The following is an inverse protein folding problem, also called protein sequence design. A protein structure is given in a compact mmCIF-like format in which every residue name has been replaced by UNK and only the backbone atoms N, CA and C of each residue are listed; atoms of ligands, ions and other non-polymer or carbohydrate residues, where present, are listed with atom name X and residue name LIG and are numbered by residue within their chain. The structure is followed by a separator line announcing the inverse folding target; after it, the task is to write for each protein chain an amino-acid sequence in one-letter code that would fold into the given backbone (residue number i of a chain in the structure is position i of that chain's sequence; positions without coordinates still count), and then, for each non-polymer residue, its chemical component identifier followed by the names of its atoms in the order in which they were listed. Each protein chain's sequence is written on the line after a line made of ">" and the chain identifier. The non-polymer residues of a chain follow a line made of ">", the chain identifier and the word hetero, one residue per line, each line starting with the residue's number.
data_IF_508445797944
#
_entry.id   IF_508445797944
#
_cell.length_a   1.000
_cell.length_b   1.000
_cell.length_c   1.000
_cell.angle_alpha   90.00
_cell.angle_beta   90.00
_cell.angle_gamma   90.00
#
_symmetry.space_group_name_H-M   'P 1'
#
loop_
_entity.id
_entity.type
_entity.pdbx_description
1 polymer ?
#
# COMPACT_ATOMS: atom_id res chain seq x y z
N UNK A 1 -14.08 27.44 -4.40
CA UNK A 1 -13.51 26.23 -3.89
C UNK A 1 -11.91 26.61 -4.22
N UNK A 2 -11.02 26.55 -3.36
CA UNK A 2 -9.23 26.80 -3.97
C UNK A 2 -8.92 25.18 -4.54
N UNK A 3 -8.60 25.04 -5.66
CA UNK A 3 -8.32 24.31 -6.41
C UNK A 3 -6.97 23.49 -6.19
N UNK A 4 -6.71 22.61 -5.61
CA UNK A 4 -5.16 21.69 -5.33
C UNK A 4 -5.14 20.58 -6.24
N UNK A 5 -4.02 20.35 -6.34
CA UNK A 5 -3.41 19.75 -7.08
C UNK A 5 -3.59 18.09 -6.71
N UNK A 6 -4.24 18.08 -5.91
CA UNK A 6 -4.61 16.48 -4.95
C UNK A 6 -6.25 16.49 -4.84
N UNK A 7 -6.94 17.44 -5.79
CA UNK A 7 -8.35 17.44 -5.76
C UNK A 7 -8.63 16.41 -6.87
N UNK A 8 -9.65 15.22 -6.61
CA UNK A 8 -10.24 14.19 -8.00
C UNK A 8 -10.53 14.66 -9.32
N UNK A 9 -10.25 14.49 -10.41
CA UNK A 9 -11.23 15.23 -10.81
C UNK A 9 -12.70 14.17 -11.50
N UNK A 10 -13.42 14.73 -12.27
CA UNK A 10 -14.72 14.25 -12.51
C UNK A 10 -14.49 12.88 -12.86
N UNK A 11 -13.72 12.32 -13.52
CA UNK A 11 -13.56 11.02 -13.90
C UNK A 11 -13.30 10.09 -12.54
N UNK A 12 -11.76 10.84 -12.28
CA UNK A 12 -11.52 10.05 -11.01
C UNK A 12 -12.80 9.78 -9.66
N UNK A 13 -13.38 11.13 -9.83
CA UNK A 13 -14.60 10.91 -8.34
C UNK A 13 -15.88 9.99 -8.99
N UNK A 14 -15.98 10.02 -10.48
CA UNK A 14 -17.12 8.75 -10.74
C UNK A 14 -16.33 7.42 -10.02
N UNK A 15 -15.31 7.10 -10.03
CA UNK A 15 -14.54 5.69 -9.97
C UNK A 15 -14.83 5.64 -8.81
N UNK A 16 -14.14 6.50 -7.56
CA UNK A 16 -14.34 6.42 -6.22
C UNK A 16 -16.08 6.27 -5.64
N UNK A 17 -16.90 7.83 -5.79
CA UNK A 17 -18.33 7.55 -5.68
C UNK A 17 -18.99 5.69 -5.53
N UNK A 18 -18.62 5.35 -6.36
CA UNK A 18 -19.57 3.71 -6.57
C UNK A 18 -19.31 3.37 -5.17
N UNK A 19 -17.85 3.40 -4.54
CA UNK A 19 -17.64 2.81 -3.16
C UNK A 19 -18.39 3.23 -2.12
N UNK A 20 -18.89 4.60 -2.33
CA UNK A 20 -18.91 5.59 -1.33
C UNK A 20 -20.77 5.17 -0.66
N UNK A 21 -21.56 5.76 0.11
CA UNK A 21 -22.63 5.69 0.13
C UNK A 21 -23.45 7.18 0.33
N UNK A 22 -23.75 7.71 -1.07
CA UNK A 22 -24.21 9.05 -2.15
C UNK A 22 -25.77 9.27 -1.09
N UNK A 23 -26.49 8.47 -0.94
CA UNK A 23 -27.57 8.72 -0.43
C UNK A 23 -28.51 9.43 0.59
N UNK A 24 -27.28 9.12 1.36
CA UNK A 24 -27.58 10.01 3.11
C UNK A 24 -26.83 11.23 2.98
N UNK A 25 -28.17 12.31 3.20
CA UNK A 25 -27.67 13.88 3.16
C UNK A 25 -26.82 14.31 4.61
N UNK A 26 -25.89 15.24 4.26
CA UNK A 26 -24.47 15.52 4.50
C UNK A 26 -24.32 16.77 4.49
N UNK A 27 -23.75 17.57 5.50
CA UNK A 27 -23.78 18.82 5.71
C UNK A 27 -22.29 19.24 4.72
N UNK A 28 -21.45 18.05 4.23
CA UNK A 28 -20.34 18.55 3.63
C UNK A 28 -20.46 17.15 2.19
N UNK A 29 -20.17 17.51 0.90
CA UNK A 29 -20.05 16.83 0.32
C UNK A 29 -18.60 15.88 0.10
N UNK A 30 -18.97 14.53 -0.04
CA UNK A 30 -18.10 13.29 0.01
C UNK A 30 -16.62 13.58 -0.79
N UNK A 31 -16.89 14.05 -1.97
CA UNK A 31 -15.95 14.68 -2.60
C UNK A 31 -15.03 15.61 -1.84
N UNK A 32 -15.26 16.87 -1.17
CA UNK A 32 -14.39 17.20 -0.14
C UNK A 32 -13.65 17.09 0.65
N UNK A 33 -14.36 15.86 1.14
CA UNK A 33 -13.91 14.69 2.06
C UNK A 33 -12.43 14.09 1.46
N UNK A 34 -12.96 13.44 0.40
CA UNK A 34 -11.72 12.44 0.09
C UNK A 34 -10.76 13.98 -0.75
N UNK A 35 -10.88 15.22 -1.11
CA UNK A 35 -9.67 15.70 -1.80
C UNK A 35 -8.86 15.79 -0.66
N UNK A 36 -9.60 16.42 0.92
CA UNK A 36 -8.82 16.49 1.85
C UNK A 36 -8.09 15.25 2.60
N UNK A 37 -8.87 14.01 2.63
CA UNK A 37 -7.69 12.94 2.61
C UNK A 37 -6.62 12.81 1.97
N UNK A 38 -6.84 12.91 0.57
CA UNK A 38 -6.04 12.69 -0.38
C UNK A 38 -4.82 13.59 -0.59
N UNK A 39 -5.13 15.35 -0.01
CA UNK A 39 -4.27 16.47 0.24
C UNK A 39 -3.45 15.72 1.50
N UNK A 40 -4.08 15.54 2.93
CA UNK A 40 -3.01 14.92 4.21
C UNK A 40 -1.95 13.68 3.00
N UNK A 41 -2.61 13.03 2.23
CA UNK A 41 -1.45 11.81 2.09
C UNK A 41 -0.62 12.43 1.32
N UNK A 42 -0.80 13.50 0.28
CA UNK A 42 0.35 14.30 -0.17
C UNK A 42 1.21 15.09 0.05
N UNK A 43 0.79 15.69 1.08
CA UNK A 43 1.28 16.47 1.89
C UNK A 43 1.79 16.29 2.92
N UNK A 44 1.99 15.28 3.68
CA UNK A 44 1.97 15.21 5.43
C UNK A 44 1.75 15.92 6.59
N UNK A 45 0.73 16.36 6.11
CA UNK A 45 0.09 17.67 6.77
C UNK A 45 -0.21 16.95 7.71
N UNK A 46 -0.38 17.28 9.49
CA UNK A 46 -0.95 16.69 10.10
C UNK A 46 -2.52 17.19 10.21
N UNK A 47 -3.46 16.31 10.95
CA UNK A 47 -4.50 16.71 10.91
C UNK A 47 -5.62 17.39 10.71
N UNK A 48 -5.25 18.41 11.89
CA UNK A 48 -5.53 19.54 12.88
C UNK A 48 -4.61 20.70 11.80
N UNK A 49 -3.60 20.57 11.05
CA UNK A 49 -3.11 21.08 10.09
C UNK A 49 -4.04 21.36 8.46
N UNK A 50 -4.80 20.79 8.42
CA UNK A 50 -5.85 21.23 7.04
C UNK A 50 -5.78 22.31 6.63
N UNK A 51 -6.06 22.77 5.64
CA UNK A 51 -6.29 24.10 5.26
C UNK A 51 -7.63 24.49 5.75
N UNK A 52 -8.11 25.76 5.74
CA UNK A 52 -9.38 25.76 6.00
C UNK A 52 -10.85 26.37 5.23
N UNK A 53 -9.90 26.43 3.87
CA UNK A 53 -11.25 25.58 2.90
C UNK A 53 -11.69 24.61 2.56
N UNK A 54 -11.18 23.38 3.12
CA UNK A 54 -11.38 21.70 3.35
C UNK A 54 -12.64 21.56 4.08
N UNK A 55 -13.55 21.11 4.92
CA UNK A 55 -14.13 20.49 5.69
C UNK A 55 -13.28 20.19 7.01
N UNK A 56 -13.69 20.63 8.14
CA UNK A 56 -13.27 20.75 9.71
C UNK A 56 -12.40 19.81 10.13
N UNK A 57 -11.23 19.95 9.88
CA UNK A 57 -10.16 18.27 10.17
C UNK A 57 -10.96 17.08 11.06
N UNK A 58 -11.89 17.36 12.28
CA UNK A 58 -12.36 16.24 12.83
C UNK A 58 -13.65 15.33 11.97
N UNK A 59 -14.40 15.97 10.81
CA UNK A 59 -14.89 15.21 10.28
C UNK A 59 -14.54 14.65 9.12
N UNK A 60 -13.29 15.19 8.18
CA UNK A 60 -12.26 14.52 7.45
C UNK A 60 -12.10 13.26 8.28
N UNK A 61 -11.56 13.16 9.36
CA UNK A 61 -10.77 11.86 10.52
C UNK A 61 -11.74 11.15 10.75
N UNK A 62 -12.95 11.53 10.70
CA UNK A 62 -14.36 10.61 11.37
C UNK A 62 -14.40 9.60 10.06
N UNK A 63 -14.82 10.51 8.67
CA UNK A 63 -14.90 9.72 7.53
C UNK A 63 -13.52 8.81 7.15
N UNK A 64 -12.50 9.38 6.99
CA UNK A 64 -11.24 8.62 6.87
C UNK A 64 -11.75 7.14 8.28
N UNK A 65 -11.63 7.33 9.08
CA UNK A 65 -12.05 6.41 10.53
C UNK A 65 -12.28 5.10 10.25
N UNK A 66 -13.99 5.72 9.38
CA UNK A 66 -14.94 4.92 9.35
C UNK A 66 -14.74 4.14 8.01
N UNK A 67 -14.39 4.44 6.93
CA UNK A 67 -13.91 4.22 5.53
C UNK A 67 -12.66 3.40 5.93
N UNK A 68 -11.43 3.41 7.03
CA UNK A 68 -10.80 2.63 7.21
C UNK A 68 -11.28 1.25 8.12
N UNK A 69 -11.93 1.77 8.88
CA UNK A 69 -12.73 0.29 9.39
C UNK A 69 -13.68 -0.39 8.83
N UNK A 70 -14.57 -0.22 7.75
CA UNK A 70 -15.47 -0.35 7.04
C UNK A 70 -14.76 -1.07 5.52
N UNK A 71 -13.22 -1.50 6.09
CA UNK A 71 -12.32 -1.87 4.27
C UNK A 71 -12.32 -1.07 3.21
N UNK A 72 -13.31 -0.05 3.02
CA UNK A 72 -13.78 0.96 1.79
C UNK A 72 -12.28 1.13 0.55
N UNK A 73 -11.23 1.47 1.61
CA UNK A 73 -9.83 2.06 1.12
C UNK A 73 -8.87 0.64 0.61
N UNK A 74 -9.29 -0.59 1.09
CA UNK A 74 -8.55 -2.00 0.75
C UNK A 74 -9.57 -1.88 -0.37
N UNK A 75 -11.38 -2.39 -0.66
CA UNK A 75 -11.64 -2.77 -1.62
C UNK A 75 -11.64 -1.78 -2.69
N UNK A 76 -11.74 0.15 -2.73
CA UNK A 76 -11.65 0.67 -3.66
C UNK A 76 -10.08 0.32 -4.44
N UNK A 77 -9.23 0.39 -3.84
CA UNK A 77 -7.58 -0.26 -4.11
C UNK A 77 -7.40 -1.35 -4.51
N UNK A 78 -8.28 -2.86 -4.50
CA UNK A 78 -8.41 -3.84 -4.78
C UNK A 78 -9.45 -3.71 -6.79
N UNK A 79 -10.37 -2.77 -6.70
CA UNK A 79 -10.51 -2.70 -7.70
C UNK A 79 -9.99 -1.70 -8.69
N UNK A 80 -9.33 -0.91 -8.35
CA UNK A 80 -8.23 -0.10 -9.16
C UNK A 80 -7.46 -0.87 -9.41
N UNK A 81 -6.63 -1.76 -8.80
CA UNK A 81 -6.04 -3.11 -9.26
C UNK A 81 -6.79 -3.25 -10.36
N UNK A 82 -7.48 -4.42 -10.31
CA UNK A 82 -8.50 -5.32 -11.07
C UNK A 82 -8.28 -4.65 -13.04
N UNK A 83 -8.82 -3.28 -12.60
CA UNK A 83 -9.29 -2.21 -13.45
C UNK A 83 -8.15 -1.68 -14.60
N UNK A 84 -7.14 -1.59 -13.84
CA UNK A 84 -5.58 -1.14 -14.43
C UNK A 84 -5.10 -2.60 -15.45
N UNK A 85 -4.85 -3.51 -14.43
CA UNK A 85 -4.84 -4.87 -15.42
C UNK A 85 -5.52 -4.95 -16.09
N UNK A 86 -6.98 -5.18 -16.41
CA UNK A 86 -7.38 -5.64 -17.41
C UNK A 86 -7.40 -4.14 -18.81
N UNK A 87 -7.02 -2.74 -18.45
CA UNK A 87 -7.17 -1.71 -19.28
C UNK A 87 -5.43 -1.99 -19.82
N UNK A 88 -4.63 -2.53 -19.30
CA UNK A 88 -3.34 -3.30 -19.63
C UNK A 88 -3.37 -4.56 -19.96
N UNK A 89 -4.10 -5.23 -20.83
CA UNK A 89 -4.43 -6.49 -21.07
C UNK A 89 -3.98 -7.36 -20.48
N UNK A 90 -4.27 -7.10 -19.48
CA UNK A 90 -3.53 -8.71 -18.33
C UNK A 90 -5.05 -9.06 -17.59
N UNK A 91 -5.10 -10.57 -16.86
CA UNK A 91 -5.56 -10.83 -16.63
C UNK A 91 -6.19 -10.11 -15.02
N UNK A 92 -7.97 -10.20 -14.32
CA UNK A 92 -8.07 -8.92 -13.53
C UNK A 92 -7.44 -9.29 -12.24
N UNK A 93 -7.17 -11.06 -12.10
CA UNK A 93 -6.39 -11.39 -10.87
C UNK A 93 -5.21 -11.75 -11.75
N UNK A 94 -4.39 -11.27 -10.52
CA UNK A 94 -2.66 -11.86 -10.76
C UNK A 94 -2.42 -13.00 -10.24
N UNK A 95 -1.16 -13.62 -11.48
CA UNK A 95 -1.12 -14.72 -11.16
C UNK A 95 0.43 -15.09 -10.30
N UNK A 96 1.65 -14.03 -10.21
CA UNK A 96 2.09 -13.64 -10.03
C UNK A 96 2.95 -12.14 -9.05
N UNK A 97 3.59 -12.61 -8.34
CA UNK A 97 3.93 -11.34 -6.64
C UNK A 97 4.75 -11.16 -6.90
N UNK A 98 5.55 -10.10 -6.61
CA UNK A 98 7.00 -10.19 -6.12
C UNK A 98 6.95 -9.47 -5.00
N UNK A 99 7.93 -9.75 -3.55
CA UNK A 99 7.62 -9.34 -2.19
C UNK A 99 9.09 -8.87 -1.75
N UNK A 100 9.10 -7.55 -1.38
CA UNK A 100 9.80 -6.98 -0.74
C UNK A 100 9.75 -6.47 0.65
N UNK A 101 10.68 -5.71 1.47
CA UNK A 101 10.62 -5.15 2.88
C UNK A 101 11.20 -3.88 2.72
N UNK A 102 10.49 -2.93 3.11
CA UNK A 102 10.92 -1.59 3.27
C UNK A 102 10.78 -1.32 5.16
N UNK A 103 11.70 -1.17 5.70
CA UNK A 103 12.33 -0.29 6.95
C UNK A 103 11.98 0.75 7.05
N UNK A 104 11.05 1.86 8.14
CA UNK A 104 10.53 2.87 7.68
C UNK A 104 10.67 3.79 9.38
N UNK A 105 11.49 4.88 9.91
CA UNK A 105 11.98 5.32 10.66
C UNK A 105 10.83 5.88 10.77
N UNK A 106 10.37 5.81 12.30
CA UNK A 106 8.85 6.54 13.22
C UNK A 106 9.36 7.58 13.86
N UNK A 107 8.02 8.55 14.38
CA UNK A 107 8.24 9.48 14.74
C UNK A 107 8.45 8.81 16.95
N UNK A 108 8.52 9.38 17.37
CA UNK A 108 8.47 9.31 19.03
C UNK A 108 6.93 9.16 19.36
N UNK A 109 6.19 9.56 18.73
CA UNK A 109 4.33 9.17 19.63
C UNK A 109 3.79 8.23 18.43
N UNK A 110 4.76 8.15 17.73
CA UNK A 110 3.84 7.00 16.38
C UNK A 110 4.39 5.23 16.85
N UNK A 111 3.17 4.51 16.19
CA UNK A 111 3.16 3.52 16.35
C UNK A 111 3.58 2.57 17.82
N UNK A 112 2.63 2.14 18.65
CA UNK A 112 2.55 1.04 19.29
C UNK A 112 4.20 0.00 19.62
N UNK A 113 3.81 -0.72 18.22
CA UNK A 113 4.77 -1.90 17.82
C UNK A 113 6.12 -1.52 16.41
N UNK A 114 6.57 -0.08 17.58
CA UNK A 114 8.08 -0.09 16.84
C UNK A 114 9.44 -0.51 17.23
N UNK A 115 10.03 -1.17 16.20
CA UNK A 115 11.47 -2.14 16.73
C UNK A 115 12.73 -1.31 16.48
N UNK A 116 13.85 -2.01 15.83
CA UNK A 116 14.55 -1.44 15.67
C UNK A 116 15.48 -2.60 14.45
N UNK A 117 15.53 -2.16 13.51
CA UNK A 117 15.97 -2.83 12.30
C UNK A 117 18.17 -2.80 12.31
N UNK A 118 18.38 -3.45 12.62
CA UNK A 118 19.97 -3.41 12.93
C UNK A 118 20.61 -3.54 11.77
N UNK A 119 20.24 -4.49 10.28
CA UNK A 119 21.06 -4.22 9.19
C UNK A 119 20.65 -2.80 8.38
N UNK A 120 19.36 -2.30 8.79
CA UNK A 120 19.09 -1.17 7.85
C UNK A 120 19.51 0.27 9.03
N UNK A 121 19.39 0.05 10.14
CA UNK A 121 19.87 0.88 11.60
C UNK A 121 18.64 1.80 11.43
N UNK A 122 17.54 1.06 11.38
CA UNK A 122 16.15 1.86 10.95
C UNK A 122 15.76 1.98 12.60
N UNK A 123 14.97 2.13 13.49
CA UNK A 123 13.89 2.37 14.57
C UNK A 123 12.67 2.64 13.90
N UNK A 124 12.01 1.77 13.96
CA UNK A 124 10.56 2.23 13.73
C UNK A 124 9.69 1.11 13.05
N UNK A 125 9.02 1.19 11.87
CA UNK A 125 8.31 -0.32 11.61
C UNK A 125 8.38 -0.54 10.55
N UNK A 126 8.88 -1.94 10.14
CA UNK A 126 8.56 -2.50 8.78
C UNK A 126 7.08 -2.76 7.75
N UNK A 127 7.30 -2.17 6.58
CA UNK A 127 6.14 -2.44 5.64
C UNK A 127 6.80 -3.56 4.60
N UNK A 128 5.69 -4.98 4.73
CA UNK A 128 6.39 -5.51 4.21
C UNK A 128 5.28 -5.52 2.46
N UNK A 129 5.28 -5.74 1.42
CA UNK A 129 4.49 -5.93 0.62
C UNK A 129 4.79 -6.81 -0.34
N UNK A 130 3.66 -7.20 -1.18
CA UNK A 130 3.81 -8.10 -2.47
C UNK A 130 3.16 -7.19 -3.62
N UNK A 131 3.90 -7.12 -4.80
CA UNK A 131 3.37 -6.37 -5.72
C UNK A 131 3.00 -7.12 -6.94
N UNK A 132 2.45 -7.07 -8.20
CA UNK A 132 2.15 -7.78 -9.23
C UNK A 132 3.07 -7.41 -10.34
N UNK A 133 3.01 -7.48 -11.30
CA UNK A 133 3.72 -7.21 -12.43
C UNK A 133 4.16 -6.02 -12.95
N UNK A 134 3.19 -5.08 -13.14
CA UNK A 134 2.88 -4.24 -12.97
C UNK A 134 3.18 -2.71 -12.06
N UNK A 135 3.49 -3.88 -10.88
CA UNK A 135 4.04 -2.48 -9.87
C UNK A 135 2.44 -2.10 -8.64
N UNK A 136 1.48 -2.90 -8.70
CA UNK A 136 0.23 -2.62 -8.10
C UNK A 136 0.28 -3.47 -6.71
N UNK A 137 0.10 -2.48 -6.10
CA UNK A 137 -0.23 -3.10 -4.63
C UNK A 137 -1.09 -4.48 -4.76
N UNK A 138 -0.43 -5.93 -4.18
CA UNK A 138 -1.18 -7.06 -3.78
C UNK A 138 -1.47 -7.19 -2.96
N UNK A 139 -0.57 -6.78 -1.57
CA UNK A 139 -0.90 -7.24 0.17
C UNK A 139 0.29 -6.17 0.66
N UNK A 140 -0.38 -5.93 1.76
CA UNK A 140 0.68 -4.61 3.03
C UNK A 140 0.21 -4.97 3.65
N UNK A 141 1.74 -5.49 4.81
CA UNK A 141 1.42 -5.54 6.31
C UNK A 141 2.60 -4.75 6.79
N UNK A 142 2.04 -4.39 8.40
CA UNK A 142 3.04 -3.82 9.04
C UNK A 142 3.24 -4.07 9.85
N UNK A 143 4.82 -4.05 10.63
CA UNK A 143 4.94 -4.68 11.67
C UNK A 143 6.47 -3.56 12.48
N UNK A 144 6.88 -4.30 13.52
CA UNK A 144 7.63 -3.92 14.30
C UNK A 144 9.35 -3.98 13.27
N UNK A 145 9.94 -2.92 12.93
CA UNK A 145 10.93 -3.10 12.02
C UNK A 145 11.99 -4.16 12.36
N UNK A 146 12.03 -4.61 14.32
CA UNK A 146 12.92 -5.62 14.79
C UNK A 146 12.30 -7.02 13.89
N UNK A 147 11.33 -7.20 13.30
CA UNK A 147 10.65 -8.37 12.50
C UNK A 147 11.98 -8.52 11.63
N UNK A 148 12.37 -9.71 10.82
CA UNK A 148 13.08 -10.42 10.45
C UNK A 148 12.04 -10.32 8.55
N UNK A 149 12.34 -9.93 7.51
CA UNK A 149 11.91 -10.03 6.56
C UNK A 149 11.29 -11.20 6.09
N UNK A 150 12.36 -12.39 6.65
CA UNK A 150 11.11 -13.73 6.25
C UNK A 150 9.95 -13.71 7.30
N UNK A 151 10.55 -13.31 8.28
CA UNK A 151 9.12 -13.67 9.48
C UNK A 151 8.09 -12.94 8.73
N UNK A 152 8.34 -11.99 8.53
CA UNK A 152 6.94 -11.41 7.95
C UNK A 152 6.07 -11.06 6.57
N UNK A 153 7.43 -12.19 5.86
CA UNK A 153 7.12 -13.14 4.55
C UNK A 153 5.47 -13.60 4.64
N UNK A 154 5.24 -14.66 5.90
CA UNK A 154 4.69 -15.19 6.13
C UNK A 154 3.19 -14.54 6.45
N UNK A 155 3.26 -13.37 6.78
CA UNK A 155 1.84 -12.75 7.46
C UNK A 155 2.00 -11.77 6.08
N UNK A 156 2.36 -11.61 4.98
CA UNK A 156 2.10 -10.75 4.01
C UNK A 156 1.24 -11.97 2.85
N UNK A 157 1.77 -13.28 2.82
CA UNK A 157 1.51 -14.16 1.80
C UNK A 157 0.28 -14.16 2.08
N UNK A 158 -0.17 -14.37 3.80
CA UNK A 158 -1.51 -14.90 4.12
C UNK A 158 -2.46 -13.96 3.91
N UNK A 159 -2.03 -12.42 3.94
CA UNK A 159 -2.41 -11.48 3.54
C UNK A 159 -3.21 -11.67 2.09
N UNK A 160 -2.15 -12.10 1.46
CA UNK A 160 -2.23 -11.72 0.05
C UNK A 160 -3.63 -13.03 -0.48
N UNK A 161 -3.48 -13.90 0.19
CA UNK A 161 -4.38 -15.18 -0.27
C UNK A 161 -6.02 -15.13 0.16
N UNK A 162 -5.86 -14.11 1.21
CA UNK A 162 -7.24 -13.08 1.35
C UNK A 162 -8.34 -13.17 0.26
N UNK A 163 -7.39 -12.20 -0.26
CA UNK A 163 -7.87 -11.27 -1.75
C UNK A 163 -7.49 -11.80 -2.99
N UNK A 164 -6.78 -12.37 -3.45
CA UNK A 164 -6.07 -12.59 -4.30
C UNK A 164 -5.61 -14.18 -4.61
N UNK A 165 -6.59 -14.86 -4.78
CA UNK A 165 -6.84 -16.86 -4.50
C UNK A 165 -5.66 -17.15 -5.90
N UNK A 166 -5.71 -16.45 -7.39
CA UNK A 166 -5.28 -17.22 -8.16
C UNK A 166 -3.44 -16.90 -8.15
N UNK A 167 -2.60 -16.40 -7.23
CA UNK A 167 -1.21 -16.18 -7.17
C UNK A 167 -0.59 -17.73 -7.01
N UNK A 168 0.53 -17.84 -7.83
CA UNK A 168 0.95 -19.36 -7.77
C UNK A 168 2.36 -18.84 -7.95
N UNK A 169 2.75 -18.33 -8.09
CA UNK A 169 4.06 -17.69 -8.01
C UNK A 169 4.71 -16.05 -7.44
N UNK A 170 5.88 -16.37 -6.54
CA UNK A 170 6.14 -15.03 -5.85
C UNK A 170 7.35 -14.71 -6.00
N UNK A 171 8.29 -14.14 -6.33
CA UNK A 171 9.97 -13.87 -6.54
C UNK A 171 10.13 -13.22 -5.54
N UNK A 172 11.15 -13.39 -4.80
CA UNK A 172 12.01 -12.87 -3.68
C UNK A 172 13.55 -12.71 -3.95
N UNK A 173 13.97 -11.83 -3.19
CA UNK A 173 15.53 -12.02 -2.85
C UNK A 173 15.92 -12.86 -2.19
N UNK A 174 17.71 -12.62 -2.17
CA UNK A 174 18.40 -13.72 -1.29
C UNK A 174 17.93 -13.82 -0.01
N UNK A 175 17.82 -12.30 0.70
CA UNK A 175 16.93 -12.61 2.35
C UNK A 175 15.68 -13.53 2.57
N UNK A 176 15.19 -14.11 1.09
CA UNK A 176 13.85 -14.56 2.00
C UNK A 176 14.33 -16.14 1.55
N UNK A 177 16.03 -16.80 1.22
CA UNK A 177 16.11 -18.00 0.83
C UNK A 177 15.77 -18.88 2.65
N UNK A 178 15.48 -19.90 2.27
CA UNK A 178 16.03 -21.12 2.99
C UNK A 178 14.26 -21.63 3.57
N UNK A 179 14.38 -21.53 5.20
CA UNK A 179 12.78 -22.79 5.32
C UNK A 179 11.60 -22.16 5.22
N UNK A 180 11.72 -20.67 4.87
CA UNK A 180 10.54 -19.92 4.34
C UNK A 180 10.24 -20.68 3.37
N UNK A 181 10.85 -21.00 1.88
CA UNK A 181 10.05 -21.72 0.90
C UNK A 181 9.51 -22.99 0.91
N UNK A 182 9.76 -23.90 1.56
CA UNK A 182 9.04 -24.95 2.19
C UNK A 182 7.60 -24.35 2.76
N UNK A 183 7.93 -23.56 3.98
CA UNK A 183 6.75 -23.16 4.24
C UNK A 183 5.88 -22.23 3.46
N UNK A 184 6.09 -21.59 2.51
CA UNK A 184 5.23 -20.99 1.49
C UNK A 184 4.32 -21.87 0.65
N UNK A 185 5.15 -22.96 0.54
CA UNK A 185 4.97 -24.46 -0.46
C UNK A 185 3.84 -24.84 0.31
N UNK A 186 3.88 -25.56 1.11
CA UNK A 186 3.14 -25.95 1.88
C UNK A 186 2.00 -25.43 2.43
N UNK A 187 2.03 -24.25 3.14
CA UNK A 187 0.64 -23.42 3.83
C UNK A 187 0.02 -22.98 2.76
N UNK A 188 0.55 -22.43 1.43
CA UNK A 188 0.02 -21.45 0.84
C UNK A 188 -0.78 -21.94 -0.57
N UNK A 189 0.42 -23.15 -0.81
CA UNK A 189 0.41 -23.40 -2.45
C UNK A 189 0.87 -22.92 -3.18
N UNK A 190 2.20 -21.79 -2.98
CA UNK A 190 2.75 -20.53 -4.06
C UNK A 190 4.14 -20.74 -4.15
N UNK A 191 4.68 -21.47 -4.76
CA UNK A 191 6.06 -21.34 -5.37
C UNK A 191 6.70 -19.92 -4.73
N UNK A 192 8.01 -19.97 -3.91
CA UNK A 192 9.00 -18.78 -3.67
C UNK A 192 9.71 -19.23 -4.34
N UNK A 193 10.13 -18.60 -5.35
CA UNK A 193 11.62 -18.45 -6.24
C UNK A 193 12.54 -17.14 -6.15
N UNK A 194 13.38 -17.61 -5.52
CA UNK A 194 14.52 -16.75 -4.80
C UNK A 194 15.46 -16.56 -6.18
N UNK A 195 15.65 -15.22 -6.32
CA UNK A 195 16.44 -14.53 -7.49
C UNK A 195 17.60 -14.15 -6.61
N UNK A 196 19.12 -14.66 -7.24
CA UNK A 196 20.14 -14.48 -6.85
C UNK A 196 20.80 -13.07 -7.98
N UNK A 197 21.50 -12.48 -6.71
CA UNK A 197 22.63 -11.48 -7.80
C UNK A 197 23.53 -11.76 -8.86
N UNK A 198 23.91 -13.27 -8.73
CA UNK A 198 25.02 -13.48 -9.99
C UNK A 198 23.97 -13.62 -11.15
N UNK A 199 22.67 -13.84 -11.55
CA UNK A 199 22.44 -14.01 -12.35
C UNK A 199 21.89 -12.76 -13.20
N UNK A 200 22.12 -11.10 -12.49
CA UNK A 200 22.26 -9.99 -13.16
C UNK A 200 22.60 -9.64 -14.39
N UNK A 201 24.28 -10.83 -14.74
CA UNK A 201 25.37 -10.51 -15.80
C UNK A 201 24.71 -11.04 -16.80
N UNK A 202 23.74 -12.11 -16.71
CA UNK A 202 23.32 -12.57 -18.09
C UNK A 202 21.60 -12.22 -18.74
N UNK A 203 21.97 -11.72 -19.63
CA UNK A 203 20.23 -10.58 -20.52
C UNK A 203 19.92 -11.54 -20.54
N UNK A 204 19.14 -12.28 -19.53
CA UNK A 204 18.03 -12.66 -19.17
C UNK A 204 16.66 -11.87 -18.85
N UNK A 205 15.81 -11.75 -19.45
CA UNK A 205 14.61 -10.84 -18.74
C UNK A 205 14.03 -10.53 -17.21
N UNK A 206 15.43 -10.13 -16.96
CA UNK A 206 15.06 -9.91 -15.09
C UNK A 206 14.97 -8.45 -14.91
N UNK A 207 14.52 -8.99 -13.88
CA UNK A 207 13.88 -9.48 -12.82
C UNK A 207 13.06 -8.25 -12.34
N UNK A 208 11.96 -8.25 -12.26
CA UNK A 208 10.67 -8.17 -11.34
C UNK A 208 11.00 -7.16 -9.71
N UNK A 209 12.50 -7.50 -9.25
CA UNK A 209 13.18 -6.93 -8.19
C UNK A 209 12.53 -5.38 -8.32
N UNK A 210 13.37 -5.08 -8.91
CA UNK A 210 13.00 -3.28 -9.43
C UNK A 210 11.44 -2.77 -9.26
N UNK A 211 10.55 -3.92 -9.56
CA UNK A 211 9.39 -3.25 -10.06
C UNK A 211 9.05 -2.74 -8.05
N UNK A 212 9.57 -3.66 -7.54
CA UNK A 212 8.77 -3.33 -6.00
C UNK A 212 9.34 -1.83 -5.07
N UNK A 213 10.80 -2.32 -5.76
CA UNK A 213 11.72 -1.22 -5.26
C UNK A 213 10.83 0.46 -5.94
N UNK A 214 10.68 0.11 -7.09
CA UNK A 214 9.62 1.57 -7.99
C UNK A 214 8.49 1.53 -7.09
N UNK A 215 7.88 0.80 -6.81
CA UNK A 215 6.93 0.93 -6.08
C UNK A 215 7.05 1.47 -4.50
N UNK A 216 8.19 1.30 -3.90
CA UNK A 216 8.07 1.67 -2.72
C UNK A 216 8.90 3.03 -3.06
N UNK A 217 9.66 3.74 -4.23
CA UNK A 217 9.63 4.87 -4.42
C UNK A 217 8.21 5.99 -4.63
N UNK A 218 7.62 5.06 -5.65
CA UNK A 218 6.41 5.69 -5.73
C UNK A 218 5.18 6.37 -5.02
N UNK A 219 5.38 5.30 -3.41
CA UNK A 219 4.72 5.19 -2.34
C UNK A 219 5.21 6.46 -1.74
N UNK A 220 6.36 6.75 -1.55
CA UNK A 220 7.27 7.68 -0.93
C UNK A 220 6.74 8.87 -1.67
N UNK A 221 6.69 9.19 -2.59
CA UNK A 221 6.23 10.95 -3.44
C UNK A 221 5.29 11.22 -2.35
N UNK A 222 4.35 10.92 -1.40
CA UNK A 222 3.40 10.64 -0.70
C UNK A 222 3.98 11.05 0.66
N UNK A 223 4.14 12.30 1.23
CA UNK A 223 5.12 12.89 2.10
C UNK A 223 4.82 12.40 3.55
N UNK A 224 3.00 11.61 3.62
CA UNK A 224 2.64 10.69 4.89
C UNK A 224 3.66 9.73 4.67
N UNK A 225 3.87 9.25 3.77
CA UNK A 225 4.76 7.93 3.90
C UNK A 225 6.61 7.91 4.33
N UNK A 226 6.77 9.11 3.95
CA UNK A 226 8.08 9.29 4.47
C UNK A 226 8.85 8.89 5.18
N UNK A 227 8.32 8.81 6.68
CA UNK A 227 7.88 8.19 8.22
C UNK A 227 6.79 7.83 8.56
N UNK A 228 6.56 6.97 9.17
CA UNK A 228 5.72 6.63 9.73
C UNK A 228 4.88 7.75 11.36
N UNK A 229 4.42 8.25 10.97
CA UNK A 229 3.74 8.98 11.83
C UNK A 229 2.15 8.55 12.59
N UNK A 230 1.44 7.54 12.66
CA UNK A 230 0.34 6.61 12.60
C UNK A 230 0.72 5.76 13.76
N UNK A 231 -0.11 6.22 14.63
CA UNK A 231 0.06 5.17 16.08
C UNK A 231 -0.19 3.72 15.91
N UNK A 232 -1.22 3.21 15.00
CA UNK A 232 -1.67 1.81 14.89
C UNK A 232 -1.45 1.69 14.05
N UNK A 233 -0.86 0.84 13.22
CA UNK A 233 -0.58 0.11 12.04
C UNK A 233 -1.27 -0.30 10.89
N UNK A 234 -2.67 -0.46 11.48
CA UNK A 234 -3.62 -0.24 10.54
C UNK A 234 -3.95 0.74 9.74
N UNK A 235 -3.34 1.95 10.26
CA UNK A 235 -3.68 3.69 9.97
C UNK A 235 -2.39 3.50 9.13
N UNK A 236 -1.39 3.32 9.28
CA UNK A 236 -0.25 2.92 8.60
C UNK A 236 -0.76 2.21 6.93
N UNK A 237 -1.26 1.10 7.15
CA UNK A 237 -1.87 0.40 5.93
C UNK A 237 -2.73 1.24 5.06
N UNK A 238 -3.61 1.22 5.75
CA UNK A 238 -4.71 2.70 5.58
C UNK A 238 -3.74 3.67 4.34
N UNK A 239 -3.33 4.27 5.29
CA UNK A 239 -2.23 5.60 4.42
C UNK A 239 -1.31 4.61 3.16
N UNK A 240 -0.87 3.65 3.15
CA UNK A 240 -0.38 2.95 2.29
C UNK A 240 -1.42 2.90 1.02
N UNK A 241 -2.22 2.33 1.14
CA UNK A 241 -3.77 2.13 0.26
C UNK A 241 -3.75 3.30 -0.43
N UNK A 242 -4.79 4.50 0.68
CA UNK A 242 -4.57 5.99 -0.39
C UNK A 242 -3.52 6.65 -0.93
N UNK A 243 -2.42 5.87 -0.64
CA UNK A 243 -1.23 6.21 -1.51
C UNK A 243 -1.54 5.92 -2.88
N UNK A 244 -1.37 4.03 -2.81
CA UNK A 244 -1.61 3.77 -4.01
C UNK A 244 -2.82 3.66 -5.14
N UNK A 245 -3.62 4.28 -4.32
CA UNK A 245 -4.85 4.58 -4.73
C UNK A 245 -4.79 5.84 -5.79
N UNK A 246 -4.23 6.89 -5.02
CA UNK A 246 -3.73 8.13 -5.70
C UNK A 246 -2.85 8.01 -6.76
N UNK A 247 -1.59 7.36 -6.75
CA UNK A 247 -0.86 7.04 -7.88
C UNK A 247 -2.03 6.29 -8.47
N UNK A 248 -3.07 5.27 -8.84
CA UNK A 248 -3.47 4.22 -9.75
C UNK A 248 -4.43 5.22 -10.26
N UNK A 249 -5.12 6.13 -9.27
CA UNK A 249 -6.28 6.87 -10.03
C UNK A 249 -5.62 8.00 -11.04
N UNK A 250 -4.21 8.43 -11.35
CA UNK A 250 -3.67 9.52 -11.99
C UNK A 250 -3.25 8.21 -13.44
N UNK A 251 -3.78 7.14 -13.68
CA UNK A 251 -4.29 6.45 -14.97
C UNK A 251 -5.00 6.32 -15.52
N UNK A 252 -6.41 6.88 -14.65
CA UNK A 252 -7.46 6.74 -15.40
C UNK A 252 -8.12 8.57 -15.91
#
# INVERSE_FOLDING_TARGET
>A
MTNYPTNVSNSQWQIISNFLDLERNRKYELREIVNAILYLVKTGCQWRMLPADFPKWPIVYYYFSTWKKNGIWEYLHESLVEKIRKKQGKNEEPSVGIIDAQSIKSTLVSSEDKGFDAGKKVKGIKRHIIVDTLGLILAVVIQSASVQDRDGAVSVVEKLKENWKNIIKIFADGGYAGKLIAVIKERFKIELEIIKRDELHTFKILPKRWIVERTFSWIDTNRRNSKNYERLNQTSVAIVHLSAIRIMLNRF
#
